data_IF_992074611187
#
_entry.id   IF_992074611187
#
_cell.length_a   1.000
_cell.length_b   1.000
_cell.length_c   1.000
_cell.angle_alpha   90.00
_cell.angle_beta   90.00
_cell.angle_gamma   90.00
#
_symmetry.space_group_name_H-M   'P 1'
#
loop_
_entity.id
_entity.type
_entity.pdbx_description
1 polymer ?
#
# COMPACT_ATOMS: atom_id res chain seq x y z
N UNK A 1 3.44 -10.68 -14.83
CA UNK A 1 3.87 -8.61 -13.91
C UNK A 1 4.33 -9.23 -12.86
N UNK A 2 5.27 -8.14 -12.44
CA UNK A 2 5.71 -8.40 -11.13
C UNK A 2 4.94 -7.53 -10.33
N UNK A 3 4.84 -7.89 -8.88
CA UNK A 3 4.15 -6.95 -8.00
C UNK A 3 5.61 -6.37 -7.32
N UNK A 4 5.33 -5.00 -7.24
CA UNK A 4 6.79 -4.22 -6.86
C UNK A 4 6.68 -3.84 -5.20
N UNK A 5 7.24 -4.43 -4.56
CA UNK A 5 7.73 -4.36 -3.32
C UNK A 5 8.60 -2.99 -2.74
N UNK A 6 7.81 -2.33 -1.97
CA UNK A 6 8.59 -1.25 -1.16
C UNK A 6 9.01 -1.45 0.13
N UNK A 7 10.00 -1.69 0.66
CA UNK A 7 10.41 -2.13 1.93
C UNK A 7 10.79 -1.24 2.80
N UNK A 8 11.11 0.32 2.10
CA UNK A 8 11.50 1.41 3.05
C UNK A 8 10.28 1.43 3.58
N UNK A 9 10.12 2.26 5.28
CA UNK A 9 8.57 2.22 5.73
C UNK A 9 8.10 4.14 5.62
N UNK A 10 7.15 3.95 4.68
CA UNK A 10 6.45 4.76 4.41
C UNK A 10 5.32 5.44 5.24
N UNK A 11 4.99 6.61 5.35
CA UNK A 11 4.04 7.88 6.51
C UNK A 11 2.79 7.64 5.79
N UNK A 12 2.43 7.21 6.49
CA UNK A 12 0.53 7.54 6.21
C UNK A 12 0.38 8.76 6.50
N UNK A 13 -0.28 9.47 4.81
CA UNK A 13 -0.95 10.68 5.11
C UNK A 13 -2.09 10.81 4.53
N UNK A 14 -2.64 11.42 5.76
CA UNK A 14 -4.54 11.06 5.93
C UNK A 14 -4.71 10.15 6.61
N UNK A 15 -6.10 8.93 6.60
CA UNK A 15 -6.88 8.06 6.63
C UNK A 15 -6.43 6.85 6.26
N UNK A 16 -6.02 7.20 4.76
CA UNK A 16 -5.70 6.10 3.69
C UNK A 16 -4.79 6.27 2.62
N UNK A 17 -4.39 7.28 2.62
CA UNK A 17 -3.69 8.00 1.59
C UNK A 17 -2.07 7.64 1.59
N UNK A 18 -1.20 7.20 0.97
CA UNK A 18 0.64 7.55 1.01
C UNK A 18 1.30 8.63 0.17
N UNK A 19 2.07 9.32 0.42
CA UNK A 19 2.76 9.80 -0.79
C UNK A 19 4.36 8.93 -0.93
N UNK A 20 4.23 8.52 -2.49
CA UNK A 20 5.55 7.71 -3.06
C UNK A 20 6.08 8.89 -4.10
N UNK A 21 7.13 9.41 -3.71
CA UNK A 21 8.08 9.93 -5.09
C UNK A 21 6.79 11.34 -5.86
N UNK A 22 6.45 11.48 -4.58
CA UNK A 22 5.41 12.88 -4.81
C UNK A 22 4.20 12.58 -5.91
N UNK A 23 3.83 11.36 -5.81
CA UNK A 23 2.36 10.77 -6.26
C UNK A 23 1.53 10.40 -4.46
N UNK A 24 0.37 10.79 -5.02
CA UNK A 24 -0.78 9.88 -3.89
C UNK A 24 -1.14 9.13 -4.12
N UNK A 25 -0.87 8.20 -3.38
CA UNK A 25 -1.26 5.96 -3.59
C UNK A 25 -2.29 6.22 -2.40
N UNK A 26 -3.58 5.19 -2.65
CA UNK A 26 -4.13 4.98 -1.71
C UNK A 26 -4.25 3.38 -1.50
N UNK A 27 -4.54 3.36 -0.07
CA UNK A 27 -3.91 2.04 0.58
C UNK A 27 -5.82 1.54 0.07
N UNK A 28 -5.69 0.30 -0.29
CA UNK A 28 -6.46 -1.02 -0.62
C UNK A 28 -6.68 -1.75 0.71
N UNK A 29 -5.71 -1.65 1.21
CA UNK A 29 -5.92 -3.38 2.20
C UNK A 29 -4.67 -3.14 3.12
N UNK A 30 -4.32 -3.47 4.20
CA UNK A 30 -3.23 -3.86 5.75
C UNK A 30 -3.07 -4.59 5.88
N UNK A 31 -1.64 -5.65 5.73
CA UNK A 31 -1.50 -7.04 6.13
C UNK A 31 -0.46 -7.17 7.02
N UNK A 32 -0.38 -7.91 8.44
CA UNK A 32 1.06 -7.76 9.14
C UNK A 32 2.28 -8.82 8.52
N UNK A 33 2.02 -8.93 8.10
CA UNK A 33 3.04 -10.16 7.22
C UNK A 33 3.51 -9.87 5.43
N UNK A 34 4.43 -9.37 4.98
CA UNK A 34 5.12 -8.94 3.78
C UNK A 34 4.55 -10.25 2.56
N UNK A 35 4.82 -11.15 2.88
CA UNK A 35 3.82 -12.87 2.07
C UNK A 35 2.34 -12.07 1.89
N UNK A 36 1.60 -12.12 2.49
CA UNK A 36 0.04 -11.53 2.70
C UNK A 36 -0.19 -10.68 1.58
N UNK A 37 0.84 -9.65 2.07
CA UNK A 37 0.24 -8.30 0.91
C UNK A 37 1.03 -8.39 -0.44
N UNK A 38 1.75 -9.20 -0.76
CA UNK A 38 2.04 -9.65 -2.51
C UNK A 38 1.13 -10.34 -2.70
N UNK A 39 0.81 -11.50 -2.03
CA UNK A 39 -0.45 -12.66 -2.17
C UNK A 39 -1.96 -11.80 -2.59
N UNK A 40 -2.50 -10.75 -1.76
CA UNK A 40 -3.14 -9.95 -1.95
C UNK A 40 -3.17 -8.76 -3.13
N UNK A 41 -2.40 -8.19 -3.14
CA UNK A 41 -1.47 -7.27 -4.26
C UNK A 41 -1.89 -8.44 -5.69
N UNK A 42 -1.01 -9.50 -5.89
CA UNK A 42 -1.44 -10.44 -7.25
C UNK A 42 -2.70 -10.73 -7.73
N UNK A 43 -3.66 -10.67 -6.76
CA UNK A 43 -4.88 -11.18 -6.67
C UNK A 43 -5.38 -9.72 -7.38
N UNK A 44 -5.14 -9.13 -6.36
CA UNK A 44 -5.62 -6.95 -6.88
C UNK A 44 -5.64 -6.99 -8.01
N UNK A 45 -4.25 -6.95 -8.96
CA UNK A 45 -4.03 -6.96 -10.24
C UNK A 45 -4.33 -7.46 -10.76
N UNK A 46 -4.56 -8.81 -10.76
CA UNK A 46 -5.24 -9.70 -11.55
C UNK A 46 -7.32 -9.39 -11.97
N UNK A 47 -7.40 -9.13 -10.48
CA UNK A 47 -9.23 -8.58 -10.75
C UNK A 47 -9.08 -7.71 -11.39
N UNK A 48 -8.40 -5.95 -10.92
CA UNK A 48 -8.48 -5.03 -11.45
C UNK A 48 -8.10 -4.56 -12.86
N UNK A 49 -7.26 -5.84 -13.71
CA UNK A 49 -6.25 -5.95 -14.67
C UNK A 49 -5.09 -4.27 -14.77
N UNK A 50 -4.75 -3.86 -13.47
CA UNK A 50 -4.25 -2.68 -12.80
C UNK A 50 -3.02 -2.94 -12.94
N UNK A 51 -2.09 -2.21 -12.98
CA UNK A 51 -0.71 -1.97 -13.75
C UNK A 51 0.16 -1.61 -12.22
N UNK A 52 -0.68 0.04 -11.73
CA UNK A 52 -0.25 0.35 -10.86
C UNK A 52 -0.67 -0.01 -9.64
N UNK A 53 0.10 -1.46 -9.31
CA UNK A 53 -0.54 -2.17 -7.79
C UNK A 53 0.75 -2.04 -7.18
N UNK A 54 1.20 -1.99 -6.16
CA UNK A 54 2.22 -1.99 -5.38
C UNK A 54 2.35 -2.55 -3.75
N UNK A 55 3.11 -2.89 -3.91
CA UNK A 55 3.31 -3.42 -2.06
C UNK A 55 4.11 -2.66 -1.41
N UNK A 56 3.72 -2.10 -0.09
CA UNK A 56 4.20 -0.73 0.64
C UNK A 56 4.37 -1.24 2.34
N UNK A 57 5.80 -1.38 2.94
CA UNK A 57 5.78 -0.73 4.35
C UNK A 57 5.20 0.22 4.85
N UNK A 58 4.38 -0.22 5.64
CA UNK A 58 3.77 1.88 6.09
C UNK A 58 3.76 1.34 8.10
N UNK A 59 4.52 2.56 8.15
CA UNK A 59 3.92 2.89 10.23
C UNK A 59 2.92 3.28 9.89
N UNK A 60 1.83 2.45 10.65
CA UNK A 60 0.69 3.10 10.98
C UNK A 60 0.86 3.45 12.42
N UNK A 61 0.98 5.32 12.13
CA UNK A 61 0.86 5.92 13.57
C UNK A 61 -0.59 6.13 13.74
N UNK A 62 -1.51 5.86 12.82
CA UNK A 62 -3.48 5.68 13.32
C UNK A 62 -4.31 4.54 13.49
N UNK A 63 -3.88 3.28 12.59
CA UNK A 63 -4.68 2.49 12.73
C UNK A 63 -4.67 2.27 14.41
N UNK A 64 -6.14 2.37 14.64
CA UNK A 64 -6.97 2.18 15.66
C UNK A 64 -6.21 1.00 17.08
N UNK A 65 -5.57 1.68 17.69
CA UNK A 65 -4.70 1.01 18.97
C UNK A 65 -3.33 0.46 18.82
N UNK A 66 -2.45 0.56 17.81
CA UNK A 66 -1.34 0.09 17.99
C UNK A 66 -0.21 1.01 16.99
N UNK A 67 0.02 2.18 18.08
CA UNK A 67 1.15 3.20 17.55
C UNK A 67 2.03 2.39 17.02
N UNK A 68 3.33 2.28 16.12
CA UNK A 68 4.68 2.34 15.76
C UNK A 68 4.75 0.74 15.18
N UNK A 69 3.26 -0.17 15.04
CA UNK A 69 3.25 -1.06 14.33
C UNK A 69 3.50 -1.68 13.00
N UNK A 70 4.28 -1.20 12.82
CA UNK A 70 5.54 -1.70 10.81
C UNK A 70 4.46 -2.40 9.90
N UNK A 71 3.12 -2.68 9.05
CA UNK A 71 3.05 -3.26 8.40
C UNK A 71 2.91 -2.73 7.03
N UNK A 72 2.52 -4.25 6.35
CA UNK A 72 2.47 -4.21 4.73
C UNK A 72 0.96 -3.64 3.93
N UNK A 73 1.30 -2.31 3.32
CA UNK A 73 0.26 -2.06 2.96
C UNK A 73 -0.44 -2.10 1.03
N UNK A 74 -1.35 -3.04 0.74
CA UNK A 74 -1.49 -3.02 -0.94
C UNK A 74 -1.50 -1.44 -1.34
N UNK A 75 -0.92 -0.89 -2.39
CA UNK A 75 -1.23 0.46 -2.67
C UNK A 75 -1.36 0.76 -3.87
N UNK A 76 -2.26 1.20 -4.24
CA UNK A 76 -2.66 1.71 -5.81
C UNK A 76 -2.22 3.11 -6.13
N UNK A 77 -2.03 3.64 -7.50
CA UNK A 77 -1.78 5.18 -7.52
C UNK A 77 -3.33 5.21 -7.99
N UNK A 78 -3.72 6.22 -8.15
CA UNK A 78 -4.71 6.89 -7.63
C UNK A 78 -4.26 7.98 -9.55
N UNK A 79 -5.09 7.65 -10.56
CA UNK A 79 -4.74 8.95 -11.53
C UNK A 79 -5.44 10.03 -10.73
N UNK A 80 -4.55 10.72 -10.78
CA UNK A 80 -5.35 12.48 -10.62
C UNK A 80 -6.53 12.36 -11.68
N UNK A 81 -7.70 12.48 -11.34
CA UNK A 81 -8.73 12.65 -12.96
C UNK A 81 -8.15 14.41 -13.05
N UNK A 82 -7.31 14.76 -13.64
CA UNK A 82 -7.29 16.21 -14.43
C UNK A 82 -8.76 16.70 -15.01
#
# INVERSE_FOLDING_TARGET
>A
MAVTVITSPQTVVGMSRIILNGAAWEISSTHARKSQAISAAGKFQKFHSTTNVRVSRITAKALKGRPGARIWAVIFLVPRHV
#
